data_IF_375061055538
#
_entry.id   IF_375061055538
#
_cell.length_a   1.000
_cell.length_b   1.000
_cell.length_c   1.000
_cell.angle_alpha   90.00
_cell.angle_beta   90.00
_cell.angle_gamma   90.00
#
_symmetry.space_group_name_H-M   'P 1'
#
loop_
_entity.id
_entity.type
_entity.pdbx_description
1 polymer ?
#
# COMPACT_ATOMS: atom_id res chain seq x y z
N UNK A 1 -0.41 9.69 15.15
CA UNK A 1 -1.38 10.42 13.97
C UNK A 1 -0.78 9.40 12.86
N UNK A 2 -1.97 9.05 12.00
CA UNK A 2 -1.29 7.20 11.30
C UNK A 2 -1.43 8.25 9.71
N UNK A 3 -0.13 8.82 9.47
CA UNK A 3 0.22 8.93 7.73
C UNK A 3 -0.15 7.44 7.29
N UNK A 4 -0.82 7.33 6.00
CA UNK A 4 -0.56 6.26 4.83
C UNK A 4 0.83 6.25 4.76
N UNK A 5 1.20 4.71 4.62
CA UNK A 5 2.26 4.42 3.84
C UNK A 5 2.28 4.17 2.12
N UNK A 6 3.04 4.84 1.14
CA UNK A 6 2.88 3.82 0.17
C UNK A 6 3.64 2.70 -0.01
N UNK A 7 3.04 1.08 -0.27
CA UNK A 7 3.97 0.08 -0.65
C UNK A 7 4.48 0.18 -2.04
N UNK A 8 5.89 0.03 -2.04
CA UNK A 8 6.82 0.03 -3.05
C UNK A 8 7.05 -1.22 -3.53
N UNK A 9 6.27 -2.01 -4.83
CA UNK A 9 6.97 -3.51 -5.10
C UNK A 9 8.01 -2.69 -6.19
N UNK A 10 9.62 -3.79 -5.89
CA UNK A 10 10.82 -3.31 -6.89
C UNK A 10 11.05 -4.64 -7.39
N UNK A 11 11.41 -4.35 -8.10
CA UNK A 11 12.46 -5.56 -8.93
C UNK A 11 12.35 -5.89 -10.63
N UNK A 12 13.43 -6.76 -11.09
CA UNK A 12 13.05 -6.95 -12.40
C UNK A 12 11.66 -7.61 -13.00
N UNK A 13 11.81 -7.58 -14.43
CA UNK A 13 10.24 -8.42 -15.17
C UNK A 13 10.37 -9.76 -14.66
N UNK A 14 9.19 -10.48 -14.30
CA UNK A 14 8.89 -11.56 -14.11
C UNK A 14 9.58 -12.40 -12.68
N UNK A 15 8.78 -11.21 -11.66
CA UNK A 15 9.47 -11.91 -9.86
C UNK A 15 8.30 -11.64 -9.70
N UNK A 16 6.85 -11.54 -9.60
CA UNK A 16 5.87 -11.71 -9.54
C UNK A 16 5.04 -10.21 -8.64
N UNK A 17 5.36 -9.45 -8.84
CA UNK A 17 5.44 -7.71 -8.25
C UNK A 17 3.77 -7.99 -8.67
N UNK A 18 3.40 -7.86 -9.93
CA UNK A 18 2.06 -7.30 -10.43
C UNK A 18 1.41 -8.68 -9.39
N UNK A 19 1.68 -9.63 -9.07
CA UNK A 19 0.42 -10.79 -8.17
C UNK A 19 0.17 -10.10 -6.62
N UNK A 20 1.48 -9.62 -6.42
CA UNK A 20 1.12 -8.27 -4.71
C UNK A 20 0.20 -7.70 -5.60
N UNK A 21 0.46 -6.75 -6.49
CA UNK A 21 -0.30 -6.02 -6.64
C UNK A 21 -2.06 -6.10 -6.92
N UNK A 22 -2.06 -7.49 -7.94
CA UNK A 22 -2.74 -8.17 -8.01
C UNK A 22 -4.22 -8.89 -6.59
N UNK A 23 -3.19 -9.17 -6.10
CA UNK A 23 -3.85 -9.11 -4.03
C UNK A 23 -4.64 -8.27 -3.52
N UNK A 24 -4.07 -6.81 -3.83
CA UNK A 24 -4.15 -5.99 -2.87
C UNK A 24 -5.23 -5.28 -3.87
N UNK A 25 -5.60 -5.17 -5.12
CA UNK A 25 -6.18 -4.39 -5.26
C UNK A 25 -7.84 -5.49 -5.68
N UNK A 26 -7.75 -6.67 -5.76
CA UNK A 26 -8.94 -7.68 -5.19
C UNK A 26 -9.27 -7.57 -4.01
N UNK A 27 -8.23 -7.47 -2.64
CA UNK A 27 -8.88 -7.00 -1.34
C UNK A 27 -9.45 -6.37 -1.12
N UNK A 28 -8.93 -5.24 -1.83
CA UNK A 28 -10.03 -3.44 -1.63
C UNK A 28 -11.19 -3.45 -2.47
N UNK A 29 -11.33 -4.49 -3.14
CA UNK A 29 -12.32 -4.31 -4.39
C UNK A 29 -11.87 -2.89 -5.82
N UNK A 30 -10.67 -2.61 -5.84
CA UNK A 30 -10.20 -1.68 -6.44
C UNK A 30 -9.49 -2.15 -7.97
N UNK A 31 -9.42 -1.56 -9.11
CA UNK A 31 -9.00 -2.14 -10.02
C UNK A 31 -7.31 -1.45 -10.27
N UNK A 32 -6.55 -2.23 -11.26
CA UNK A 32 -5.22 -1.39 -11.45
C UNK A 32 -5.31 -0.42 -12.31
N UNK A 33 -3.53 0.16 -12.10
CA UNK A 33 -4.17 1.39 -13.56
C UNK A 33 -2.69 1.30 -13.76
N UNK A 34 -2.65 1.54 -15.07
CA UNK A 34 -0.86 1.56 -15.81
C UNK A 34 -0.56 2.73 -15.81
N UNK A 35 0.87 2.82 -16.18
CA UNK A 35 1.64 4.16 -15.82
C UNK A 35 1.51 4.84 -17.31
N UNK A 36 1.13 4.42 -18.35
CA UNK A 36 0.29 4.97 -19.31
C UNK A 36 -1.20 5.87 -18.89
N UNK A 37 -1.59 6.30 -17.89
CA UNK A 37 -3.22 6.95 -17.39
C UNK A 37 -2.37 7.89 -17.05
N UNK A 38 -3.47 9.31 -17.62
CA UNK A 38 -3.11 10.84 -17.44
C UNK A 38 -3.25 11.26 -15.89
N UNK A 39 -3.25 12.15 -15.51
CA UNK A 39 -3.69 12.72 -14.04
C UNK A 39 -4.15 12.90 -13.96
N UNK A 40 -5.45 13.57 -15.35
CA UNK A 40 -6.76 13.92 -14.97
C UNK A 40 -7.57 12.20 -14.82
N UNK A 41 -7.43 11.12 -15.58
CA UNK A 41 -7.66 9.66 -15.01
C UNK A 41 -7.56 9.58 -13.79
N UNK A 42 -6.49 9.69 -13.20
CA UNK A 42 -6.32 9.00 -12.11
C UNK A 42 -7.07 10.06 -10.74
N UNK A 43 -7.07 11.11 -10.99
CA UNK A 43 -7.73 11.98 -10.17
C UNK A 43 -9.25 11.78 -10.21
N UNK A 44 -9.61 11.49 -11.33
CA UNK A 44 -11.39 10.91 -11.66
C UNK A 44 -11.22 10.18 -10.75
N UNK A 45 -10.78 8.71 -11.14
CA UNK A 45 -11.12 7.13 -10.26
C UNK A 45 -10.80 7.48 -8.56
N UNK A 46 -9.70 8.55 -8.14
CA UNK A 46 -9.61 8.95 -6.62
C UNK A 46 -10.75 9.72 -6.38
N UNK A 47 -12.02 10.16 -7.15
CA UNK A 47 -13.11 10.95 -6.52
C UNK A 47 -14.08 9.99 -6.24
N UNK A 48 -14.22 9.25 -7.58
CA UNK A 48 -15.00 8.25 -7.86
C UNK A 48 -14.78 7.34 -6.81
N UNK A 49 -14.09 6.41 -6.91
CA UNK A 49 -13.84 5.22 -5.92
C UNK A 49 -13.78 5.96 -4.29
N UNK A 50 -13.62 6.85 -3.88
CA UNK A 50 -13.67 7.18 -2.37
C UNK A 50 -14.89 7.16 -1.58
N UNK A 51 -16.06 7.27 -2.57
CA UNK A 51 -17.67 7.28 -2.20
C UNK A 51 -18.26 5.73 -2.02
N UNK A 52 -19.31 5.43 -1.54
CA UNK A 52 -19.65 4.66 -1.63
C UNK A 52 -21.03 4.64 -2.57
N UNK A 53 -21.74 6.03 -2.47
CA UNK A 53 -22.29 6.71 -3.03
C UNK A 53 -21.49 7.77 -4.08
N UNK A 54 -20.88 7.38 -5.13
CA UNK A 54 -19.94 8.30 -5.77
C UNK A 54 -21.43 9.71 -6.78
N UNK A 55 -22.06 9.59 -6.59
CA UNK A 55 -23.13 10.42 -7.22
C UNK A 55 -23.12 11.40 -6.14
N UNK A 56 -23.38 11.38 -4.86
CA UNK A 56 -23.58 12.16 -4.22
C UNK A 56 -22.38 12.23 -3.49
N UNK A 57 -21.26 11.57 -3.52
CA UNK A 57 -20.47 12.23 -2.74
C UNK A 57 -20.08 11.58 -0.87
N UNK A 58 -21.10 11.04 -0.93
CA UNK A 58 -21.82 10.29 0.30
C UNK A 58 -20.67 9.08 0.66
N UNK A 59 -20.70 8.87 2.39
CA UNK A 59 -20.29 7.86 2.70
C UNK A 59 -18.36 7.56 1.93
N UNK A 60 -17.41 8.33 2.59
CA UNK A 60 -15.91 8.01 2.29
C UNK A 60 -15.89 6.76 2.56
N UNK A 61 -15.34 6.02 2.16
CA UNK A 61 -14.39 4.95 2.35
C UNK A 61 -12.71 4.95 2.69
N UNK A 62 -12.17 4.30 3.13
CA UNK A 62 -10.67 3.85 2.28
C UNK A 62 -10.74 3.37 0.77
N UNK A 63 -9.90 3.83 0.16
CA UNK A 63 -9.68 3.13 -1.36
C UNK A 63 -8.39 2.77 -1.18
N UNK A 64 -8.14 2.02 -2.03
CA UNK A 64 -6.62 1.79 -1.95
C UNK A 64 -6.48 1.81 -4.14
N UNK A 65 -5.40 3.06 -3.89
CA UNK A 65 -5.08 3.16 -5.59
C UNK A 65 -4.12 2.01 -5.76
N UNK A 66 -3.92 1.00 -6.63
CA UNK A 66 -3.00 0.41 -7.39
C UNK A 66 -2.60 0.63 -8.67
N UNK A 67 -0.96 1.22 -8.69
CA UNK A 67 -0.62 1.94 -9.80
C UNK A 67 0.92 1.08 -10.51
N UNK A 68 1.00 0.52 -11.61
CA UNK A 68 1.17 -0.66 -11.98
C UNK A 68 2.85 -0.15 -13.25
N UNK A 69 3.70 -0.44 -13.03
CA UNK A 69 4.74 0.01 -14.36
C UNK A 69 5.18 1.41 -14.35
N UNK A 70 5.25 2.27 -12.85
CA UNK A 70 5.47 3.67 -13.15
C UNK A 70 7.12 3.30 -13.45
N UNK A 71 7.32 4.88 -14.51
CA UNK A 71 8.76 5.01 -14.75
C UNK A 71 9.37 6.00 -13.78
N UNK A 72 10.36 6.39 -13.83
CA UNK A 72 10.91 7.71 -13.36
C UNK A 72 10.42 8.96 -13.71
N UNK A 73 10.72 8.65 -14.91
CA UNK A 73 10.98 9.58 -15.98
C UNK A 73 8.87 10.38 -16.02
N UNK A 74 8.38 9.15 -15.65
CA UNK A 74 6.78 9.70 -15.49
C UNK A 74 6.64 10.75 -14.48
N UNK A 75 7.19 10.63 -13.10
CA UNK A 75 6.88 11.12 -12.06
C UNK A 75 7.94 12.37 -12.13
N UNK A 76 9.53 12.36 -12.54
CA UNK A 76 9.80 13.52 -12.52
C UNK A 76 9.44 14.51 -13.73
N UNK A 77 8.91 14.44 -14.84
CA UNK A 77 8.70 15.03 -15.54
C UNK A 77 7.08 15.71 -15.58
N UNK A 78 6.13 15.33 -14.44
CA UNK A 78 5.08 15.70 -14.49
C UNK A 78 4.85 15.93 -12.91
N UNK A 79 5.12 17.14 -12.58
CA UNK A 79 4.77 17.86 -10.97
C UNK A 79 3.29 17.22 -10.69
N UNK A 80 2.37 17.65 -11.23
CA UNK A 80 1.08 17.37 -11.06
C UNK A 80 0.76 15.66 -10.58
N UNK A 81 1.56 14.61 -11.50
CA UNK A 81 1.61 13.09 -10.69
C UNK A 81 2.69 13.04 -9.27
N UNK A 82 3.27 13.67 -9.63
CA UNK A 82 3.96 13.44 -8.14
C UNK A 82 3.14 13.98 -6.76
N UNK A 83 2.48 15.35 -7.52
CA UNK A 83 2.01 15.57 -6.35
C UNK A 83 0.78 14.58 -5.21
N UNK A 84 0.04 13.94 -6.40
CA UNK A 84 -0.76 12.59 -5.59
C UNK A 84 0.10 11.82 -4.82
N UNK A 85 1.64 11.60 -5.31
CA UNK A 85 1.85 10.77 -4.02
C UNK A 85 3.07 11.64 -3.04
N UNK A 86 2.36 13.11 -2.68
CA UNK A 86 2.84 14.03 -1.82
C UNK A 86 2.21 13.69 -0.95
N UNK A 87 0.83 12.79 -0.88
CA UNK A 87 -0.26 13.16 0.21
C UNK A 87 -0.89 11.58 0.48
N UNK A 88 -0.50 11.34 1.88
CA UNK A 88 -0.57 10.61 2.38
C UNK A 88 -1.54 11.07 3.92
N UNK A 89 -2.23 11.77 4.37
CA UNK A 89 -2.77 12.26 5.11
C UNK A 89 -4.22 13.03 4.73
N UNK A 90 -5.37 12.64 5.29
CA UNK A 90 -6.58 12.97 4.47
C UNK A 90 -6.87 14.35 5.18
N UNK A 91 -5.86 14.88 6.29
CA UNK A 91 -6.17 16.25 6.37
C UNK A 91 -5.62 17.28 5.42
N UNK A 92 -4.49 17.08 5.20
CA UNK A 92 -3.77 17.61 4.09
C UNK A 92 -3.83 17.16 2.90
N UNK A 93 -5.02 16.53 2.33
CA UNK A 93 -5.21 15.83 1.46
C UNK A 93 -5.95 16.56 -0.07
N UNK A 94 -6.33 18.28 0.08
CA UNK A 94 -6.64 18.54 -1.05
C UNK A 94 -5.29 19.85 -1.30
N UNK A 95 -5.75 18.81 -3.17
CA UNK A 95 -4.40 20.03 -4.04
C UNK A 95 -5.33 20.84 -4.66
N UNK A 96 -5.07 21.54 -5.34
CA UNK A 96 -5.60 22.88 -6.07
C UNK A 96 -4.98 22.79 -7.20
N UNK A 97 -5.29 22.89 -8.26
CA UNK A 97 -4.69 23.27 -9.29
C UNK A 97 -5.52 24.21 -10.26
N UNK A 98 -4.76 24.91 -11.22
CA UNK A 98 -5.69 26.07 -12.46
C UNK A 98 -6.25 24.94 -13.37
N UNK A 99 -7.36 25.43 -13.29
CA UNK A 99 -8.70 24.52 -13.91
C UNK A 99 -8.28 25.73 -15.35
N UNK A 100 -9.33 24.76 -16.31
CA UNK A 100 -9.44 25.30 -17.90
C UNK A 100 -10.35 26.87 -18.22
N UNK A 101 -11.08 27.55 -16.99
CA UNK A 101 -12.07 28.08 -16.95
C UNK A 101 -11.03 29.23 -15.88
N UNK A 102 -10.88 30.49 -16.89
CA UNK A 102 -9.99 31.14 -15.69
C UNK A 102 -10.85 32.14 -14.86
N UNK A 103 -9.83 32.06 -13.72
CA UNK A 103 -10.04 32.56 -12.54
C UNK A 103 -10.79 31.77 -11.47
N UNK A 104 -10.81 30.27 -11.88
CA UNK A 104 -11.49 29.21 -11.27
C UNK A 104 -10.17 28.14 -11.15
N UNK A 105 -10.25 27.82 -9.84
CA UNK A 105 -9.08 26.67 -9.13
C UNK A 105 -9.69 25.63 -9.17
N UNK A 106 -9.46 24.26 -9.63
CA UNK A 106 -9.77 23.07 -9.31
C UNK A 106 -9.46 22.40 -8.31
N UNK A 107 -10.14 22.08 -7.48
CA UNK A 107 -10.29 21.43 -5.80
C UNK A 107 -10.38 19.88 -5.71
N UNK A 108 -9.85 18.82 -5.18
CA UNK A 108 -9.69 17.68 -4.93
C UNK A 108 -9.06 16.85 -4.33
N UNK A 109 -9.77 15.92 -3.54
CA UNK A 109 -9.01 15.53 -2.84
C UNK A 109 -8.30 14.05 -3.31
N UNK A 110 -6.61 14.19 -2.51
CA UNK A 110 -6.01 13.36 -3.33
C UNK A 110 -5.46 12.05 -2.63
N UNK A 111 -5.59 11.68 -1.17
CA UNK A 111 -5.80 10.80 -0.37
C UNK A 111 -6.01 9.65 -0.52
N UNK A 112 -4.41 8.59 -0.56
CA UNK A 112 -5.25 7.46 -1.18
C UNK A 112 -3.97 6.12 -0.12
N UNK A 113 -4.81 5.34 0.22
CA UNK A 113 -3.68 4.46 0.41
C UNK A 113 -2.99 4.12 -1.32
N UNK A 114 -1.93 3.73 -1.12
CA UNK A 114 -1.15 3.58 -2.52
C UNK A 114 -0.51 2.08 -2.65
N UNK A 115 -0.59 1.26 -3.29
CA UNK A 115 0.43 -0.04 -4.06
C UNK A 115 0.94 0.79 -5.56
N UNK A 116 2.31 0.82 -5.27
CA UNK A 116 2.99 1.24 -6.35
C UNK A 116 3.74 -0.31 -7.18
N UNK A 117 4.00 -0.15 -8.25
CA UNK A 117 5.20 -0.83 -8.94
C UNK A 117 5.88 -0.84 -10.03
N UNK A 118 7.06 -0.53 -9.58
CA UNK A 118 8.30 -0.25 -10.82
C UNK A 118 9.19 -1.84 -10.88
N UNK A 119 9.71 -1.32 -12.27
CA UNK A 119 11.05 -2.03 -12.88
C UNK A 119 12.47 -1.55 -11.99
N UNK A 120 12.32 0.21 -11.94
CA UNK A 120 13.18 0.91 -11.35
C UNK A 120 13.11 1.21 -10.31
N UNK A 121 14.18 1.38 -9.12
CA UNK A 121 14.51 1.72 -7.82
C UNK A 121 14.53 2.87 -7.80
N UNK A 122 13.02 3.61 -7.49
CA UNK A 122 12.35 5.45 -6.95
C UNK A 122 13.03 5.94 -6.51
N UNK A 123 14.15 5.39 -5.55
CA UNK A 123 14.63 5.55 -4.56
C UNK A 123 16.27 6.09 -4.73
N UNK A 124 16.54 5.79 -5.70
CA UNK A 124 17.78 5.68 -5.93
C UNK A 124 17.75 7.59 -7.16
N UNK A 125 16.63 8.20 -7.61
CA UNK A 125 16.03 9.32 -8.08
C UNK A 125 16.52 10.00 -7.11
N UNK A 126 17.43 11.61 -7.29
CA UNK A 126 17.17 12.18 -6.43
C UNK A 126 16.21 13.17 -6.57
N UNK A 127 15.53 13.29 -7.43
CA UNK A 127 14.12 14.13 -7.71
C UNK A 127 13.07 13.65 -7.18
N UNK A 128 13.52 12.25 -6.92
CA UNK A 128 12.10 11.41 -6.20
C UNK A 128 12.24 11.43 -4.57
N UNK A 129 13.66 12.13 -3.96
CA UNK A 129 13.69 11.65 -2.29
C UNK A 129 12.59 12.29 -1.63
N UNK A 130 11.80 12.98 -1.99
CA UNK A 130 10.26 13.40 -0.82
C UNK A 130 9.46 11.72 -0.99
N UNK A 131 9.27 11.33 -2.46
CA UNK A 131 9.00 9.94 -2.43
C UNK A 131 9.83 8.86 -1.44
N UNK A 132 10.88 8.89 -2.17
CA UNK A 132 11.15 7.66 -0.53
C UNK A 132 11.17 7.93 0.99
N UNK A 133 11.40 9.09 1.07
CA UNK A 133 10.73 9.36 2.97
C UNK A 133 9.29 8.73 3.23
N UNK A 134 8.06 8.17 2.11
CA UNK A 134 6.82 7.66 2.30
C UNK A 134 6.48 6.49 1.90
N UNK A 135 7.15 5.77 0.79
CA UNK A 135 7.16 4.32 0.56
C UNK A 135 7.84 3.22 1.72
N UNK A 136 7.04 2.19 1.50
CA UNK A 136 7.68 0.80 2.14
C UNK A 136 8.02 0.26 1.19
N UNK A 137 9.74 -0.09 0.71
CA UNK A 137 9.96 -0.52 -0.16
C UNK A 137 9.91 -2.20 -0.38
N UNK A 138 9.53 -2.90 -1.12
CA UNK A 138 9.50 -4.34 -0.90
C UNK A 138 10.02 -5.13 -1.87
N UNK A 139 11.28 -6.04 -1.93
CA UNK A 139 12.17 -6.11 -3.25
C UNK A 139 11.91 -7.48 -3.56
N UNK A 140 11.96 -8.28 -5.04
CA UNK A 140 11.55 -9.03 -5.83
C UNK A 140 12.67 -9.23 -6.06
N UNK A 141 13.17 -10.40 -6.03
CA UNK A 141 14.03 -11.09 -6.86
C UNK A 141 13.43 -12.36 -7.74
N UNK A 142 14.33 -12.77 -8.67
CA UNK A 142 13.73 -14.03 -9.20
C UNK A 142 13.87 -14.95 -8.54
N UNK A 143 14.11 -16.40 -8.41
CA UNK A 143 13.93 -17.37 -7.90
C UNK A 143 15.34 -18.05 -8.09
N UNK A 144 15.51 -17.84 -9.15
CA UNK A 144 16.56 -18.11 -10.00
C UNK A 144 18.29 -18.10 -9.70
N UNK A 145 18.15 -16.24 -9.11
CA UNK A 145 19.45 -15.24 -9.46
C UNK A 145 19.11 -15.48 -7.40
N UNK A 146 18.59 -15.64 -6.60
CA UNK A 146 18.38 -16.00 -5.34
C UNK A 146 19.63 -16.68 -4.74
N UNK A 147 20.71 -16.31 -3.70
CA UNK A 147 21.12 -16.85 -2.98
C UNK A 147 21.04 -18.21 -1.97
N UNK A 148 21.96 -19.13 -1.97
CA UNK A 148 21.57 -20.16 -1.13
C UNK A 148 20.79 -19.82 0.40
N UNK A 149 21.89 -18.80 0.85
CA UNK A 149 21.35 -18.15 2.15
C UNK A 149 19.97 -17.36 1.75
N UNK A 150 19.47 -17.02 1.32
CA UNK A 150 18.21 -16.21 0.33
C UNK A 150 17.08 -17.19 0.12
N UNK A 151 17.55 -18.23 0.04
CA UNK A 151 16.63 -19.48 -0.22
C UNK A 151 16.33 -20.31 1.22
N UNK A 152 17.29 -20.30 1.59
CA UNK A 152 17.11 -21.33 3.24
C UNK A 152 15.96 -21.27 4.10
N UNK A 153 15.02 -20.22 4.01
CA UNK A 153 13.74 -19.77 4.60
C UNK A 153 12.58 -19.94 3.84
N UNK A 154 12.63 -20.60 2.36
CA UNK A 154 11.90 -20.96 1.63
C UNK A 154 11.73 -22.68 2.06
N UNK A 155 10.85 -23.03 2.55
CA UNK A 155 10.74 -24.81 2.16
C UNK A 155 9.61 -25.29 1.32
N UNK A 156 9.00 -24.19 0.59
CA UNK A 156 7.68 -24.68 -0.17
C UNK A 156 8.55 -24.75 -1.91
N UNK A 157 7.94 -26.04 -2.00
CA UNK A 157 8.07 -26.40 -3.37
C UNK A 157 6.94 -25.68 -4.54
N UNK A 158 7.92 -25.21 -5.44
CA UNK A 158 6.74 -24.61 -7.07
C UNK A 158 5.42 -25.19 -6.71
N UNK A 159 5.51 -26.39 -7.21
CA UNK A 159 4.67 -27.24 -7.48
C UNK A 159 3.36 -27.49 -6.02
N UNK A 160 3.85 -26.80 -5.24
CA UNK A 160 2.72 -26.52 -3.86
C UNK A 160 2.03 -25.46 -3.94
N UNK A 161 2.48 -23.90 -4.72
CA UNK A 161 1.82 -22.71 -4.64
C UNK A 161 0.65 -22.65 -5.90
N UNK A 162 -0.55 -22.45 -4.96
CA UNK A 162 -1.83 -22.00 -6.00
C UNK A 162 -1.67 -20.77 -6.76
N UNK A 163 -2.31 -21.21 -8.04
CA UNK A 163 -1.56 -19.84 -8.86
C UNK A 163 -3.02 -18.49 -8.03
N UNK A 164 -2.71 -17.51 -8.06
CA UNK A 164 -3.02 -16.49 -7.94
C UNK A 164 -4.59 -16.37 -8.54
N UNK A 165 -5.16 -16.47 -9.35
CA UNK A 165 -6.22 -16.93 -9.90
C UNK A 165 -7.32 -17.79 -9.73
N UNK A 166 -6.62 -18.98 -9.15
CA UNK A 166 -7.17 -20.22 -8.00
C UNK A 166 -7.89 -19.91 -6.74
N UNK A 167 -7.08 -18.23 -6.31
CA UNK A 167 -7.28 -17.88 -4.66
C UNK A 167 -8.60 -17.18 -4.76
N UNK A 168 -9.28 -17.55 -4.18
CA UNK A 168 -11.09 -16.53 -3.72
C UNK A 168 -10.49 -16.01 -2.69
N UNK A 169 -10.24 -14.72 -3.54
CA UNK A 169 -9.58 -13.47 -2.69
C UNK A 169 -11.04 -12.62 -2.18
N UNK A 170 -12.36 -13.06 -3.24
CA UNK A 170 -12.90 -12.25 -2.69
C UNK A 170 -13.82 -12.95 -1.42
N UNK A 171 -13.65 -14.27 -1.26
CA UNK A 171 -14.44 -14.48 0.43
C UNK A 171 -13.34 -13.92 1.31
N UNK A 172 -12.08 -13.48 1.07
CA UNK A 172 -11.20 -13.33 1.93
C UNK A 172 -11.55 -11.71 2.50
N UNK A 173 -11.77 -10.79 1.68
CA UNK A 173 -12.07 -9.93 1.20
C UNK A 173 -13.35 -9.38 2.18
N UNK A 174 -14.51 -10.36 2.20
CA UNK A 174 -15.50 -10.40 3.11
C UNK A 174 -15.36 -10.17 4.13
N UNK A 175 -14.58 -11.99 4.69
CA UNK A 175 -13.98 -12.16 6.27
C UNK A 175 -13.40 -11.19 6.77
N UNK A 176 -12.50 -10.20 6.29
CA UNK A 176 -11.62 -9.21 6.66
C UNK A 176 -12.71 -8.06 6.73
N UNK A 177 -13.78 -8.03 5.96
CA UNK A 177 -14.95 -6.30 6.26
C UNK A 177 -15.52 -6.76 7.37
N UNK A 178 -16.00 -8.39 7.77
CA UNK A 178 -16.84 -8.94 8.49
C UNK A 178 -15.79 -8.74 9.94
N UNK A 179 -14.36 -8.82 9.88
CA UNK A 179 -14.10 -8.98 11.07
C UNK A 179 -14.03 -7.51 11.96
N UNK A 180 -13.87 -6.47 10.83
CA UNK A 180 -13.43 -5.17 10.89
C UNK A 180 -14.73 -4.52 11.31
N UNK A 181 -15.87 -4.96 10.68
CA UNK A 181 -17.52 -4.41 11.37
C UNK A 181 -17.63 -4.59 12.58
N UNK A 182 -16.80 -5.87 13.51
CA UNK A 182 -17.18 -6.27 14.81
C UNK A 182 -16.31 -4.95 15.35
N UNK A 183 -17.22 -4.04 16.14
CA UNK A 183 -17.09 -3.12 17.46
C UNK A 183 -15.90 -3.62 18.47
N UNK A 184 -15.97 -4.63 18.96
CA UNK A 184 -14.97 -5.25 19.90
C UNK A 184 -13.54 -5.21 19.40
N UNK A 185 -13.68 -5.78 18.29
CA UNK A 185 -12.24 -6.30 17.20
C UNK A 185 -11.68 -4.59 16.99
N UNK A 186 -12.92 -3.81 16.61
CA UNK A 186 -12.13 -2.45 16.52
C UNK A 186 -11.71 -1.63 17.91
N UNK A 187 -11.80 -1.86 19.05
CA UNK A 187 -11.82 -1.48 20.03
C UNK A 187 -10.09 -2.33 21.20
N UNK A 188 -10.08 -3.80 20.41
CA UNK A 188 -8.87 -4.49 20.82
C UNK A 188 -7.73 -4.05 19.82
N UNK A 189 -7.89 -3.64 18.60
CA UNK A 189 -7.04 -3.11 17.80
C UNK A 189 -6.52 -1.48 18.13
N UNK A 190 -7.38 -0.81 18.82
CA UNK A 190 -6.81 0.34 18.85
C UNK A 190 -6.24 0.35 20.60
N UNK A 191 -6.48 -0.79 21.47
CA UNK A 191 -5.78 -1.12 22.54
C UNK A 191 -4.57 -1.87 22.28
N UNK A 192 -4.26 -2.94 21.65
CA UNK A 192 -3.14 -3.11 21.05
C UNK A 192 -2.28 -2.23 20.41
N UNK A 193 -2.98 -1.27 19.43
CA UNK A 193 -2.11 -0.09 18.73
C UNK A 193 -1.40 0.61 19.97
N UNK A 194 -2.09 1.41 20.89
CA UNK A 194 -1.46 2.25 22.18
C UNK A 194 -0.75 1.38 22.73
N UNK A 195 -1.08 -0.27 23.04
CA UNK A 195 0.21 -1.24 23.78
C UNK A 195 1.20 -0.83 22.91
N UNK A 196 1.73 -0.92 21.51
CA UNK A 196 2.72 -1.11 20.85
C UNK A 196 3.24 0.28 20.66
N UNK A 197 2.42 1.44 20.88
CA UNK A 197 2.99 2.90 20.66
C UNK A 197 4.24 3.40 21.76
N UNK A 198 3.73 2.89 23.06
CA UNK A 198 4.63 2.19 24.35
C UNK A 198 5.48 2.22 24.08
N UNK A 199 5.94 1.18 22.74
CA UNK A 199 7.21 0.49 22.86
C UNK A 199 8.06 0.70 21.28
N UNK A 200 7.52 2.36 21.08
CA UNK A 200 8.31 2.40 19.36
C UNK A 200 9.89 2.23 19.57
N UNK A 201 10.40 2.53 20.80
CA UNK A 201 11.69 2.35 20.50
C UNK A 201 12.44 1.14 20.41
N UNK A 202 11.27 -0.14 20.69
CA UNK A 202 11.48 -1.53 20.05
C UNK A 202 11.28 -1.99 18.81
N UNK A 203 10.59 -0.57 17.82
CA UNK A 203 10.38 -0.92 16.87
C UNK A 203 10.83 -0.06 15.47
N UNK A 204 11.67 -1.23 14.52
CA UNK A 204 11.97 -0.34 13.25
C UNK A 204 11.45 0.34 12.26
N UNK A 205 11.20 1.36 12.03
CA UNK A 205 10.21 2.08 11.15
C UNK A 205 8.72 2.03 11.79
N UNK A 206 8.99 2.24 13.11
CA UNK A 206 7.58 1.71 14.29
C UNK A 206 6.23 2.85 13.29
N UNK A 207 6.78 3.84 12.90
CA UNK A 207 5.15 4.64 11.87
C UNK A 207 4.36 3.83 11.14
N UNK A 208 5.23 2.69 10.20
CA UNK A 208 4.78 1.78 8.83
C UNK A 208 4.37 0.71 9.66
N UNK A 209 5.22 0.16 10.63
CA UNK A 209 5.10 -1.29 11.29
C UNK A 209 4.31 -1.42 12.41
N UNK A 210 3.94 -0.63 12.93
CA UNK A 210 3.17 -0.28 14.30
C UNK A 210 1.61 -1.35 13.60
N UNK A 211 0.95 -0.69 12.55
CA UNK A 211 -0.36 -1.08 12.12
C UNK A 211 -0.07 -2.27 11.63
N UNK A 212 0.86 -2.79 10.91
CA UNK A 212 0.91 -4.42 10.39
C UNK A 212 1.08 -5.38 11.88
N UNK A 213 2.03 -4.80 12.57
CA UNK A 213 2.17 -5.57 13.82
C UNK A 213 0.86 -6.10 15.02
N UNK A 214 -0.08 -4.95 14.85
CA UNK A 214 -0.67 -5.01 15.65
C UNK A 214 -2.15 -5.81 14.84
N UNK A 215 -2.37 -5.47 13.58
CA UNK A 215 -2.92 -6.96 12.89
C UNK A 215 -2.74 -8.00 13.06
N UNK A 216 -1.48 -8.38 12.83
CA UNK A 216 -0.94 -9.76 13.06
C UNK A 216 -0.93 -10.31 14.05
N UNK A 217 -0.65 -9.56 15.42
CA UNK A 217 -1.06 -9.81 16.46
C UNK A 217 -2.53 -10.08 17.09
N UNK A 218 -3.57 -9.30 16.84
CA UNK A 218 -4.96 -9.72 16.57
C UNK A 218 -5.67 -10.88 15.69
N UNK A 219 -5.47 -10.88 14.32
CA UNK A 219 -5.63 -11.97 13.29
C UNK A 219 -5.14 -13.41 14.05
N UNK A 220 -4.04 -13.83 14.26
CA UNK A 220 -3.47 -14.77 14.62
C UNK A 220 -3.73 -14.95 16.21
N UNK A 221 -4.21 -14.06 16.98
CA UNK A 221 -4.16 -14.02 18.48
C UNK A 221 -2.67 -14.29 18.86
N UNK A 222 -2.03 -13.96 18.63
CA UNK A 222 -0.35 -13.94 18.88
C UNK A 222 -0.35 -12.60 19.68
N UNK A 223 1.24 -12.85 20.86
CA UNK A 223 1.33 -11.95 21.81
C UNK A 223 2.04 -11.06 20.98
N UNK A 224 2.25 -9.76 21.85
CA UNK A 224 2.94 -8.48 20.97
C UNK A 224 4.40 -8.69 20.70
N UNK A 225 5.14 -9.42 21.62
CA UNK A 225 6.31 -9.87 21.58
C UNK A 225 6.41 -10.84 20.28
N UNK A 226 5.39 -12.13 20.14
CA UNK A 226 5.94 -12.67 18.89
C UNK A 226 5.27 -12.30 18.06
N UNK A 227 4.78 -11.60 17.35
CA UNK A 227 4.36 -10.31 16.73
C UNK A 227 5.35 -9.48 16.01
N UNK A 228 5.67 -9.29 17.19
CA UNK A 228 7.51 -8.03 17.21
C UNK A 228 8.54 -8.79 16.13
N UNK A 229 8.59 -10.08 16.77
CA UNK A 229 9.74 -10.72 16.67
C UNK A 229 9.60 -11.72 14.90
N UNK A 230 8.37 -11.96 14.76
CA UNK A 230 7.81 -12.37 13.41
C UNK A 230 8.09 -11.39 12.22
N UNK A 231 7.70 -9.74 12.88
CA UNK A 231 7.41 -8.98 11.81
C UNK A 231 9.19 -8.39 11.38
N UNK A 232 9.63 -8.44 12.39
CA UNK A 232 11.12 -8.72 12.18
C UNK A 232 11.79 -9.48 11.72
N UNK A 233 11.65 -11.19 11.70
CA UNK A 233 11.87 -12.21 10.70
C UNK A 233 11.93 -11.64 9.39
N UNK A 234 10.43 -11.79 9.38
CA UNK A 234 10.02 -11.58 7.74
C UNK A 234 10.76 -10.38 7.32
N UNK A 235 11.31 -9.81 7.54
CA UNK A 235 11.60 -8.05 6.96
C UNK A 235 13.40 -8.26 6.82
N UNK A 236 13.44 -8.74 7.78
CA UNK A 236 15.08 -8.85 8.15
C UNK A 236 15.85 -10.47 7.31
N UNK A 237 14.91 -11.38 7.21
CA UNK A 237 15.36 -12.65 6.35
C UNK A 237 15.97 -13.59 7.18
N UNK A 238 16.39 -13.16 8.67
CA UNK A 238 17.35 -13.17 10.09
C UNK A 238 16.63 -14.66 10.72
#
# INVERSE_FOLDING_TARGET
>A
MSTAGCLFLWGSSGTGKSQIATIAASLYNADTVLANSTFASLRNKIQQERYYDPLRSEFERNFLLVWEDITPNLLIENENMLSLFKVFNRKNSRITISSQTPGQNMIFNAFALKVINSIHPLWTFWELNELKRRMFPMWFKKRQSMTSEEYAGNQFELSELSDIEDINLGKISSRLEMFWRDMNNCTNYAQTKRGLQKRKQDIANYRLSIDVIATHSMIYKSSMDNSIKVFYLTITGS
#
